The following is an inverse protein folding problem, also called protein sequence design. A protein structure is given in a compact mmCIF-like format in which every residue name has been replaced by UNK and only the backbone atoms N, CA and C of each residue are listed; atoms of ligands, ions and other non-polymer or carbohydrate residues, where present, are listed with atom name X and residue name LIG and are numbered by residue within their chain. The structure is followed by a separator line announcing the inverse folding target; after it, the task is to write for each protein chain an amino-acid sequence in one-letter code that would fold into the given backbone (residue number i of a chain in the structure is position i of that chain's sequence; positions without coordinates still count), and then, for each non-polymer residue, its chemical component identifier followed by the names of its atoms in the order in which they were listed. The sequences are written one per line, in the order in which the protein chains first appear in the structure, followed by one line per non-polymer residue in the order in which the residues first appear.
data_IF_686064368497
#
_entry.id   IF_686064368497
#
_cell.length_a   1.000
_cell.length_b   1.000
_cell.length_c   1.000
_cell.angle_alpha   90.00
_cell.angle_beta   90.00
_cell.angle_gamma   90.00
#
_symmetry.space_group_name_H-M   'P 1'
#
loop_
_entity.id
_entity.type
_entity.pdbx_description
1 polymer ?
#
# COMPACT_ATOMS: atom_id res chain seq x y z
N UNK A 1 -1.86 -7.72 17.85
CA UNK A 1 -0.40 -8.16 18.35
C UNK A 1 -0.55 -8.76 16.89
N UNK A 2 1.05 -8.76 16.94
CA UNK A 2 1.74 -9.49 15.84
C UNK A 2 2.61 -10.19 16.28
N UNK A 3 2.66 -11.55 15.85
CA UNK A 3 2.91 -12.74 15.87
C UNK A 3 3.97 -13.47 15.16
N UNK A 4 5.37 -13.52 14.96
CA UNK A 4 6.10 -14.27 14.31
C UNK A 4 6.47 -16.00 14.35
N UNK A 5 5.68 -16.68 14.22
CA UNK A 5 6.04 -18.32 13.82
C UNK A 5 7.38 -18.61 13.05
N UNK A 6 8.49 -19.33 13.66
CA UNK A 6 9.32 -19.96 13.22
C UNK A 6 9.41 -21.28 12.89
N UNK A 7 9.11 -21.87 11.73
CA UNK A 7 8.79 -23.54 11.99
C UNK A 7 10.64 -23.79 11.81
N UNK A 8 11.06 -24.32 12.67
CA UNK A 8 12.40 -24.98 12.42
C UNK A 8 12.56 -26.53 11.49
N UNK A 9 13.46 -26.97 11.17
CA UNK A 9 13.63 -28.43 10.58
C UNK A 9 13.18 -29.31 11.54
N UNK A 10 12.33 -29.94 11.56
CA UNK A 10 12.34 -30.85 12.92
C UNK A 10 10.92 -30.63 14.13
N UNK A 11 10.40 -29.80 13.52
CA UNK A 11 9.49 -29.20 14.43
C UNK A 11 8.36 -29.59 14.27
N UNK A 12 7.14 -29.85 15.24
CA UNK A 12 5.87 -30.34 14.99
C UNK A 12 4.79 -29.16 14.68
N UNK A 13 4.59 -29.20 13.22
CA UNK A 13 3.75 -27.47 12.96
C UNK A 13 2.63 -27.39 13.96
N UNK A 14 1.94 -28.30 14.55
CA UNK A 14 0.62 -28.72 14.63
C UNK A 14 0.97 -28.01 16.96
N UNK A 15 2.08 -28.73 16.79
CA UNK A 15 2.55 -28.52 18.32
C UNK A 15 2.83 -26.87 18.62
N UNK A 16 3.86 -26.13 17.36
CA UNK A 16 3.79 -25.14 17.34
C UNK A 16 2.94 -24.58 17.19
N UNK A 17 1.60 -24.31 16.70
CA UNK A 17 0.51 -23.14 16.14
C UNK A 17 0.22 -23.70 17.93
N UNK A 18 -0.18 -24.54 18.56
CA UNK A 18 -0.67 -24.57 20.40
C UNK A 18 -0.12 -23.61 20.80
N UNK A 19 1.20 -23.38 20.58
CA UNK A 19 1.78 -22.61 21.21
C UNK A 19 2.07 -20.96 21.28
N UNK A 20 0.77 -20.90 20.37
CA UNK A 20 0.80 -19.13 19.82
C UNK A 20 -0.09 -18.23 21.23
N UNK A 21 0.75 -17.08 21.42
CA UNK A 21 -0.43 -16.95 22.45
C UNK A 21 -1.66 -15.93 22.28
N UNK A 22 -2.33 -16.14 23.53
CA UNK A 22 -4.04 -15.56 22.90
C UNK A 22 -3.87 -14.30 22.82
N UNK A 23 -4.84 -13.38 22.42
CA UNK A 23 -4.89 -12.27 21.73
C UNK A 23 -3.98 -11.98 20.19
N UNK A 24 -3.28 -12.19 19.75
CA UNK A 24 -2.71 -12.60 18.19
C UNK A 24 -3.58 -12.32 17.43
N UNK A 25 -3.76 -11.37 16.40
CA UNK A 25 -4.33 -10.69 15.52
C UNK A 25 -3.98 -11.02 14.28
N UNK A 26 -2.40 -10.88 13.72
CA UNK A 26 -1.57 -11.16 13.08
C UNK A 26 -0.56 -11.95 13.11
N UNK A 27 -0.75 -13.57 12.42
CA UNK A 27 0.17 -14.62 12.59
C UNK A 27 1.22 -14.34 11.07
N UNK A 28 2.01 -14.45 11.61
CA UNK A 28 3.57 -14.22 10.52
C UNK A 28 4.06 -15.98 10.31
N UNK A 29 3.83 -16.17 9.53
CA UNK A 29 4.56 -17.95 9.25
C UNK A 29 5.04 -17.31 7.60
N UNK A 30 6.00 -16.22 7.56
CA UNK A 30 6.64 -15.89 6.01
C UNK A 30 7.81 -16.73 6.04
N UNK A 31 8.45 -17.18 5.35
CA UNK A 31 10.57 -17.74 5.35
C UNK A 31 10.16 -19.07 6.16
N UNK A 32 8.99 -19.78 5.95
CA UNK A 32 8.97 -21.36 6.77
C UNK A 32 9.36 -22.70 5.84
N UNK A 33 9.65 -22.19 4.57
CA UNK A 33 9.62 -23.25 3.66
C UNK A 33 8.57 -24.38 3.62
N UNK A 34 7.21 -23.49 3.87
CA UNK A 34 6.17 -24.74 3.80
C UNK A 34 5.65 -25.36 3.00
N UNK A 35 6.17 -25.41 1.44
CA UNK A 35 6.23 -26.16 0.60
C UNK A 35 6.96 -27.40 1.06
N UNK A 36 7.52 -27.42 1.76
CA UNK A 36 8.35 -28.58 2.28
C UNK A 36 7.55 -29.81 3.42
N UNK A 37 6.63 -29.16 3.61
CA UNK A 37 5.78 -29.52 5.03
C UNK A 37 4.44 -30.44 4.08
N UNK A 38 4.34 -31.43 5.19
CA UNK A 38 3.23 -32.39 4.45
C UNK A 38 2.24 -31.58 4.64
N UNK A 39 1.08 -31.73 3.76
CA UNK A 39 -0.12 -31.08 3.43
C UNK A 39 -1.29 -31.17 4.70
N UNK A 40 -1.09 -33.00 5.05
CA UNK A 40 -1.66 -33.15 6.95
C UNK A 40 -1.37 -32.60 7.65
N UNK A 41 0.56 -32.20 7.87
CA UNK A 41 0.53 -31.43 8.88
C UNK A 41 -0.27 -30.11 8.97
N UNK A 42 0.11 -29.51 7.99
CA UNK A 42 -0.19 -27.83 7.62
C UNK A 42 -1.43 -27.88 8.05
N UNK A 43 -2.29 -28.81 7.40
CA UNK A 43 -4.04 -28.08 7.40
C UNK A 43 -4.20 -28.55 9.29
N UNK A 44 -3.60 -29.91 9.90
CA UNK A 44 -3.49 -29.92 11.20
C UNK A 44 -3.47 -28.61 11.97
N UNK A 45 -1.95 -28.34 11.78
CA UNK A 45 -1.67 -26.88 12.64
C UNK A 45 -2.37 -25.80 12.06
N UNK A 46 -3.09 -25.23 11.04
CA UNK A 46 -4.54 -24.67 10.75
C UNK A 46 -5.39 -24.74 11.38
N UNK A 47 -5.96 -25.61 11.66
CA UNK A 47 -7.12 -25.89 12.52
C UNK A 47 -6.71 -25.46 14.47
N UNK A 48 -5.41 -25.14 14.88
CA UNK A 48 -4.74 -24.64 15.76
C UNK A 48 -4.54 -23.71 15.78
N UNK A 49 -5.02 -22.61 14.85
CA UNK A 49 -5.24 -21.11 14.63
C UNK A 49 -5.94 -20.48 15.73
N UNK A 50 -5.31 -19.51 16.77
CA UNK A 50 -6.69 -18.64 17.64
C UNK A 50 -7.16 -17.97 16.45
N UNK A 51 -8.74 -17.85 17.56
CA UNK A 51 -9.52 -17.37 16.66
C UNK A 51 -9.89 -15.85 16.49
N UNK A 52 -8.45 -15.60 17.23
CA UNK A 52 -8.43 -13.90 17.29
C UNK A 52 -7.23 -13.55 16.13
N UNK A 53 -6.87 -14.46 15.52
CA UNK A 53 -6.11 -14.49 14.62
C UNK A 53 -7.13 -13.94 12.86
N UNK A 54 -6.88 -12.91 12.84
CA UNK A 54 -7.71 -12.27 11.22
C UNK A 54 -6.65 -11.67 10.22
N UNK A 55 -5.70 -11.77 10.18
CA UNK A 55 -4.30 -11.20 9.27
C UNK A 55 -2.79 -12.97 9.16
N UNK A 56 -2.98 -13.37 8.29
CA UNK A 56 -2.08 -14.39 7.98
C UNK A 56 -1.01 -14.25 6.69
N UNK A 57 0.02 -14.11 6.83
CA UNK A 57 1.33 -13.92 6.13
C UNK A 57 2.11 -15.66 6.16
N UNK A 58 1.77 -15.39 4.83
CA UNK A 58 2.16 -17.13 4.33
C UNK A 58 3.38 -16.70 2.67
N UNK A 59 3.98 -16.06 3.24
CA UNK A 59 5.00 -15.17 1.97
C UNK A 59 6.05 -15.88 1.87
N UNK A 60 6.77 -16.20 0.77
CA UNK A 60 7.94 -16.39 0.82
C UNK A 60 8.08 -17.96 1.59
N UNK A 61 7.09 -18.61 1.12
CA UNK A 61 6.97 -20.34 1.23
C UNK A 61 7.47 -20.79 -0.06
N UNK A 62 7.78 -20.57 -1.38
CA UNK A 62 7.94 -21.27 -2.32
C UNK A 62 6.22 -22.00 -2.66
N UNK A 63 5.53 -21.68 -2.26
CA UNK A 63 4.27 -22.56 -2.46
C UNK A 63 3.84 -22.87 -4.40
N UNK A 64 4.29 -21.97 -4.61
CA UNK A 64 4.39 -22.68 -6.07
C UNK A 64 4.47 -23.69 -6.80
N UNK A 65 5.50 -24.27 -6.02
CA UNK A 65 6.01 -25.76 -6.12
C UNK A 65 5.80 -27.11 -5.42
N UNK A 66 4.64 -26.60 -5.02
CA UNK A 66 3.54 -27.34 -4.29
C UNK A 66 2.78 -28.28 -4.99
N UNK A 67 2.18 -29.53 -4.81
CA UNK A 67 1.82 -29.70 -6.08
C UNK A 67 0.17 -29.24 -5.80
N UNK A 68 -0.30 -29.06 -6.74
CA UNK A 68 -1.55 -28.25 -6.91
C UNK A 68 -2.79 -28.28 -6.25
N UNK A 69 -3.40 -29.99 -6.39
CA UNK A 69 -4.28 -30.54 -5.28
C UNK A 69 -3.51 -30.75 -3.69
N UNK A 70 -2.51 -30.25 -3.25
CA UNK A 70 -2.05 -30.12 -2.22
C UNK A 70 -2.19 -28.67 -1.81
N UNK A 71 -1.68 -27.55 -2.72
CA UNK A 71 -2.01 -26.56 -2.27
C UNK A 71 -3.21 -26.27 -2.36
N UNK A 72 -4.14 -26.19 -3.07
CA UNK A 72 -5.90 -26.26 -3.34
C UNK A 72 -6.46 -26.15 -1.86
N UNK A 73 -5.86 -28.00 -1.16
CA UNK A 73 -6.35 -28.13 0.19
C UNK A 73 -5.43 -26.77 1.46
N UNK A 74 -4.66 -26.65 1.13
CA UNK A 74 -3.77 -25.83 2.00
C UNK A 74 -4.70 -24.67 2.07
N UNK A 75 -4.91 -24.13 0.96
CA UNK A 75 -5.39 -22.64 1.14
C UNK A 75 -6.90 -22.83 1.43
N UNK A 76 -7.72 -23.66 1.02
CA UNK A 76 -8.95 -24.25 1.71
C UNK A 76 -9.61 -24.12 3.42
N UNK A 77 -7.88 -24.52 3.67
CA UNK A 77 -7.95 -25.33 5.58
C UNK A 77 -7.77 -23.94 6.40
N UNK A 78 -7.31 -22.92 5.58
CA UNK A 78 -7.32 -21.18 6.10
C UNK A 78 -8.59 -21.05 6.69
N UNK A 79 -7.84 -20.82 8.16
CA UNK A 79 -8.93 -20.04 9.35
C UNK A 79 -9.77 -19.32 8.76
N UNK A 80 -11.51 -19.60 8.73
CA UNK A 80 -12.43 -18.76 8.85
C UNK A 80 -12.38 -17.57 9.20
N UNK A 81 -12.08 -17.16 10.06
CA UNK A 81 -11.35 -15.91 10.95
C UNK A 81 -11.22 -14.76 10.21
N UNK A 82 -9.91 -15.88 9.16
CA UNK A 82 -8.64 -14.77 8.81
C UNK A 82 -9.94 -14.20 7.27
N UNK A 83 -9.15 -12.95 7.32
CA UNK A 83 -9.73 -11.50 7.01
C UNK A 83 -8.54 -10.95 5.59
N UNK A 84 -7.31 -11.42 5.91
CA UNK A 84 -6.20 -10.98 5.47
C UNK A 84 -5.12 -11.90 5.11
N UNK A 85 -4.97 -12.10 3.73
CA UNK A 85 -4.01 -13.26 3.35
C UNK A 85 -2.52 -12.63 2.59
N UNK A 86 -1.52 -12.93 2.81
CA UNK A 86 -0.41 -12.17 2.11
C UNK A 86 0.04 -13.54 1.75
N UNK A 87 0.46 -13.97 0.29
CA UNK A 87 0.67 -14.86 -0.54
C UNK A 87 1.80 -14.45 -1.23
N UNK A 88 2.45 -13.43 -1.08
CA UNK A 88 3.63 -12.66 -1.64
C UNK A 88 5.03 -13.49 -2.01
N UNK A 89 5.87 -13.85 -3.15
CA UNK A 89 6.97 -14.07 -2.50
C UNK A 89 6.71 -15.79 -3.22
N UNK A 90 6.15 -16.42 -3.48
CA UNK A 90 5.52 -17.99 -3.81
C UNK A 90 5.63 -18.20 -4.96
N UNK A 91 6.50 -17.92 -5.99
CA UNK A 91 6.68 -18.23 -6.98
C UNK A 91 5.48 -18.72 -7.61
N UNK A 92 4.58 -18.13 -7.47
CA UNK A 92 2.69 -18.79 -8.05
C UNK A 92 2.79 -19.02 -9.55
N UNK A 93 3.19 -17.72 -10.02
CA UNK A 93 3.87 -17.81 -11.91
C UNK A 93 4.05 -19.40 -12.19
N UNK A 94 4.79 -19.80 -11.72
CA UNK A 94 5.47 -21.40 -12.27
C UNK A 94 4.38 -22.55 -12.05
N UNK A 95 3.51 -22.07 -11.23
CA UNK A 95 1.93 -23.59 -11.64
C UNK A 95 1.98 -22.98 -13.28
N UNK A 96 1.24 -24.36 -13.83
CA UNK A 96 0.77 -24.14 -15.43
C UNK A 96 -0.87 -23.24 -15.25
N UNK A 97 -1.11 -22.63 -15.84
CA UNK A 97 -2.44 -21.81 -16.37
C UNK A 97 -3.92 -22.44 -15.49
N UNK A 98 -3.95 -24.00 -15.75
CA UNK A 98 -4.94 -24.64 -14.73
C UNK A 98 -5.02 -24.74 -13.42
N UNK A 99 -3.76 -25.08 -13.31
CA UNK A 99 -3.05 -25.10 -11.62
C UNK A 99 -3.28 -23.94 -10.73
N UNK A 100 -3.11 -22.46 -11.63
CA UNK A 100 -2.84 -21.24 -10.73
C UNK A 100 -4.57 -20.22 -11.05
N UNK A 101 -5.48 -21.41 -12.19
CA UNK A 101 -6.84 -21.13 -12.11
C UNK A 101 -7.15 -21.78 -11.13
N UNK A 102 -7.18 -23.32 -10.41
CA UNK A 102 -7.49 -24.14 -9.11
C UNK A 102 -6.55 -23.47 -8.14
N UNK A 103 -5.34 -22.94 -8.04
CA UNK A 103 -5.44 -22.67 -6.56
C UNK A 103 -5.81 -20.85 -6.41
N UNK A 104 -6.15 -19.83 -7.04
CA UNK A 104 -6.37 -18.93 -7.04
C UNK A 104 -8.01 -19.13 -6.51
N UNK A 105 -9.13 -20.30 -6.92
CA UNK A 105 -10.19 -20.34 -6.42
C UNK A 105 -10.06 -20.81 -5.23
N UNK A 106 -9.36 -21.41 -4.85
CA UNK A 106 -9.12 -22.42 -3.34
C UNK A 106 -8.99 -20.62 -2.47
N UNK A 107 -8.84 -20.03 -2.66
CA UNK A 107 -8.46 -18.73 -1.69
C UNK A 107 -10.29 -18.80 -0.42
N UNK A 108 -10.18 -18.63 0.69
CA UNK A 108 -11.17 -18.24 1.39
C UNK A 108 -12.25 -17.19 0.65
N UNK A 109 -13.43 -17.28 0.64
CA UNK A 109 -14.15 -16.01 0.60
C UNK A 109 -14.39 -15.04 1.60
N UNK A 110 -13.97 -15.44 3.02
CA UNK A 110 -13.41 -14.96 4.10
C UNK A 110 -12.64 -13.81 3.70
N UNK A 111 -11.33 -13.99 3.16
CA UNK A 111 -9.86 -12.86 2.28
C UNK A 111 -11.04 -11.78 1.29
N UNK A 112 -10.52 -10.26 2.21
CA UNK A 112 -10.93 -9.40 1.42
C UNK A 112 -9.82 -8.14 1.44
N UNK A 113 -8.36 -8.72 1.60
CA UNK A 113 -7.68 -8.04 1.64
C UNK A 113 -6.17 -9.27 1.19
N UNK A 114 -5.81 -9.21 -0.17
CA UNK A 114 -4.94 -10.29 -0.66
C UNK A 114 -3.38 -9.84 -1.35
N UNK A 115 -2.95 -9.96 -0.90
CA UNK A 115 -1.21 -9.86 -0.89
C UNK A 115 -0.77 -10.87 -2.39
N UNK A 116 -0.57 -10.51 -3.68
CA UNK A 116 0.00 -11.43 -4.34
C UNK A 116 1.18 -11.01 -4.94
N UNK A 117 2.16 -10.39 -4.47
CA UNK A 117 3.07 -9.51 -4.95
C UNK A 117 4.15 -10.52 -5.32
N UNK A 118 5.39 -10.46 -5.72
CA UNK A 118 6.58 -10.77 -5.77
C UNK A 118 6.34 -12.24 -6.16
N UNK A 119 5.12 -12.55 -7.34
CA UNK A 119 5.17 -13.79 -7.64
C UNK A 119 5.33 -14.04 -9.07
N UNK A 120 6.11 -13.27 -9.98
CA UNK A 120 6.94 -13.20 -11.07
C UNK A 120 5.66 -12.88 -11.60
N UNK A 121 4.14 -12.16 -11.74
CA UNK A 121 3.29 -12.33 -12.74
C UNK A 121 3.98 -11.94 -13.89
N UNK A 122 4.66 -11.52 -14.15
CA UNK A 122 5.46 -10.46 -15.50
C UNK A 122 5.37 -12.12 -16.62
N UNK A 123 5.51 -13.48 -16.26
CA UNK A 123 6.11 -14.50 -17.03
C UNK A 123 4.74 -15.00 -17.71
N UNK A 124 3.69 -14.59 -16.82
CA UNK A 124 2.17 -15.18 -17.72
C UNK A 124 1.68 -14.02 -18.74
N UNK A 125 1.13 -14.92 -19.85
CA UNK A 125 0.68 -14.31 -20.55
C UNK A 125 -0.67 -13.14 -20.24
N UNK A 126 -1.14 -12.13 -20.69
CA UNK A 126 -1.98 -11.56 -20.57
C UNK A 126 -2.98 -12.42 -20.43
N UNK A 127 -3.58 -13.56 -21.33
CA UNK A 127 -4.78 -14.38 -21.27
C UNK A 127 -4.72 -15.63 -19.86
N UNK A 128 -3.45 -15.79 -20.03
CA UNK A 128 -3.36 -16.89 -19.05
C UNK A 128 -3.55 -15.90 -17.09
N UNK A 129 -3.06 -14.91 -17.54
CA UNK A 129 -3.45 -13.96 -15.94
C UNK A 129 -5.14 -13.59 -16.09
N UNK A 130 -5.79 -13.55 -17.35
CA UNK A 130 -6.87 -13.35 -16.72
C UNK A 130 -8.11 -14.47 -16.76
N UNK A 131 -7.55 -15.21 -17.38
CA UNK A 131 -7.89 -16.68 -16.65
C UNK A 131 -7.89 -16.85 -15.25
N UNK A 132 -6.46 -16.76 -14.76
CA UNK A 132 -6.46 -17.19 -13.53
C UNK A 132 -7.13 -15.98 -12.40
N UNK A 133 -6.76 -14.81 -12.79
CA UNK A 133 -7.05 -13.60 -11.53
C UNK A 133 -9.30 -13.57 -12.18
N UNK A 134 -9.71 -13.84 -12.90
CA UNK A 134 -11.21 -14.38 -12.96
C UNK A 134 -11.96 -15.33 -12.16
N UNK A 135 -11.17 -16.09 -11.82
CA UNK A 135 -11.41 -17.23 -10.46
C UNK A 135 -11.22 -16.36 -8.51
N UNK A 136 -10.48 -15.61 -8.81
CA UNK A 136 -10.44 -14.82 -7.37
C UNK A 136 -11.77 -14.52 -6.78
N UNK A 137 -11.61 -14.98 -5.55
CA UNK A 137 -13.42 -14.83 -4.78
C UNK A 137 -13.54 -13.42 -4.93
N UNK A 138 -14.73 -13.00 -5.21
CA UNK A 138 -15.43 -11.73 -5.20
C UNK A 138 -15.51 -10.93 -3.94
N UNK A 139 -15.43 -11.47 -2.45
CA UNK A 139 -15.12 -10.72 -1.41
C UNK A 139 -13.68 -9.65 -1.45
N UNK A 140 -13.13 -10.14 -2.12
CA UNK A 140 -11.43 -9.26 -2.23
C UNK A 140 -11.82 -7.73 -2.77
N UNK A 141 -11.40 -7.19 -1.47
CA UNK A 141 -11.66 -5.34 -2.07
C UNK A 141 -10.09 -4.59 -1.99
N UNK A 142 -9.64 -5.22 -1.45
CA UNK A 142 -7.78 -4.95 -1.69
C UNK A 142 -6.55 -5.98 -2.33
N UNK A 143 -6.02 -5.05 -3.84
CA UNK A 143 -5.29 -6.57 -4.36
C UNK A 143 -3.68 -5.58 -4.26
N UNK A 144 -2.94 -6.50 -3.76
CA UNK A 144 -1.68 -6.22 -4.26
C UNK A 144 -0.73 -7.05 -5.28
N UNK A 145 -0.42 -6.14 -6.03
CA UNK A 145 0.18 -6.78 -6.96
C UNK A 145 1.70 -6.01 -7.16
N UNK A 146 2.09 -5.57 -6.13
CA UNK A 146 3.68 -5.36 -6.00
C UNK A 146 4.98 -5.85 -6.49
N UNK A 147 5.64 -5.32 -7.05
CA UNK A 147 6.49 -6.33 -7.57
C UNK A 147 6.90 -7.84 -8.26
N UNK A 148 5.79 -7.70 -9.34
CA UNK A 148 5.56 -8.74 -10.27
C UNK A 148 5.97 -8.30 -11.82
N UNK A 149 7.05 -7.34 -11.82
CA UNK A 149 7.60 -6.78 -13.06
C UNK A 149 6.83 -6.44 -14.38
N UNK A 150 5.64 -6.03 -14.11
CA UNK A 150 4.46 -5.83 -15.07
C UNK A 150 5.07 -5.12 -16.09
N UNK A 151 5.94 -3.83 -15.93
CA UNK A 151 6.14 -3.32 -16.50
C UNK A 151 6.93 -3.82 -17.82
N UNK A 152 7.46 -4.43 -17.70
CA UNK A 152 8.18 -5.65 -19.16
C UNK A 152 7.49 -5.93 -19.95
N UNK A 153 5.69 -5.78 -19.67
CA UNK A 153 4.67 -6.42 -20.56
C UNK A 153 4.62 -5.28 -21.60
N UNK A 154 3.86 -5.61 -22.89
CA UNK A 154 3.21 -4.54 -23.48
C UNK A 154 2.02 -3.53 -23.36
N UNK A 155 1.91 -2.50 -23.83
CA UNK A 155 0.76 -1.78 -23.33
C UNK A 155 -0.59 -2.55 -23.23
N UNK A 156 -0.50 -2.73 -24.77
CA UNK A 156 -1.76 -3.67 -24.64
C UNK A 156 -2.35 -5.01 -23.93
N UNK A 157 -1.32 -5.80 -23.12
CA UNK A 157 -1.34 -6.45 -22.38
C UNK A 157 -1.68 -6.11 -20.82
N UNK A 158 -0.63 -4.65 -20.73
CA UNK A 158 -1.02 -4.59 -19.14
C UNK A 158 -2.42 -3.61 -19.26
N UNK A 159 -3.01 -3.38 -20.14
CA UNK A 159 -4.60 -2.99 -20.34
C UNK A 159 -5.73 -4.45 -20.34
N UNK A 160 -5.15 -5.28 -20.63
CA UNK A 160 -5.52 -6.81 -20.58
C UNK A 160 -5.51 -7.60 -18.83
N UNK A 161 -4.21 -7.08 -18.22
CA UNK A 161 -4.28 -7.41 -16.85
C UNK A 161 -4.82 -6.49 -16.10
N UNK A 162 -5.11 -5.34 -16.26
CA UNK A 162 -5.72 -4.37 -15.24
C UNK A 162 -7.66 -5.12 -15.94
N UNK A 163 -7.94 -5.22 -17.19
CA UNK A 163 -9.25 -5.56 -17.39
C UNK A 163 -9.40 -7.14 -16.81
N UNK A 164 -8.78 -7.82 -16.18
CA UNK A 164 -8.87 -8.62 -15.72
C UNK A 164 -8.80 -8.62 -13.53
N UNK A 165 -8.57 -7.49 -13.30
CA UNK A 165 -8.57 -7.31 -11.90
C UNK A 165 -10.59 -7.43 -11.70
N UNK A 166 -11.01 -7.63 -10.56
CA UNK A 166 -11.63 -8.61 -10.24
C UNK A 166 -12.45 -6.73 -9.72
N UNK A 167 -14.00 -6.73 -10.47
CA UNK A 167 -14.62 -5.37 -10.15
C UNK A 167 -14.87 -5.24 -8.99
N UNK A 168 -15.10 -5.45 -7.44
CA UNK A 168 -15.40 -5.48 -6.18
C UNK A 168 -13.66 -4.78 -5.71
N UNK A 169 -12.68 -5.07 -6.35
CA UNK A 169 -11.19 -4.14 -6.20
C UNK A 169 -11.68 -2.94 -5.98
N UNK A 170 -11.21 -2.08 -4.79
CA UNK A 170 -11.40 -0.64 -4.85
C UNK A 170 -9.72 -0.37 -4.16
N UNK A 171 -9.01 -1.17 -3.81
CA UNK A 171 -7.79 -0.58 -3.89
C UNK A 171 -6.48 -2.17 -4.31
N UNK A 172 -5.96 -0.81 -4.94
CA UNK A 172 -5.23 -1.30 -6.46
C UNK A 172 -3.65 -1.33 -5.63
N UNK A 173 -2.76 -2.21 -5.81
CA UNK A 173 -1.19 -2.02 -5.05
C UNK A 173 -0.83 -2.41 -6.57
N UNK A 174 0.24 -1.40 -7.00
CA UNK A 174 1.02 -1.22 -8.35
C UNK A 174 2.13 -1.09 -7.95
N UNK A 175 2.91 -1.09 -6.86
CA UNK A 175 3.96 -0.47 -6.16
C UNK A 175 5.73 -1.72 -6.93
N UNK A 176 6.47 -0.97 -7.06
CA UNK A 176 7.79 -1.90 -7.71
C UNK A 176 7.19 -2.53 -8.66
N UNK A 177 6.57 -1.99 -9.99
CA UNK A 177 6.34 -2.82 -11.06
C UNK A 177 7.23 -2.07 -12.51
N UNK A 178 8.18 -1.21 -12.38
CA UNK A 178 8.74 -0.89 -13.21
C UNK A 178 7.97 0.26 -14.01
N UNK A 179 7.13 0.74 -13.84
CA UNK A 179 6.32 0.89 -14.97
C UNK A 179 7.11 1.93 -16.00
N UNK A 180 7.72 2.98 -15.33
CA UNK A 180 8.69 3.81 -16.13
C UNK A 180 9.60 3.51 -17.37
N UNK A 181 9.73 2.00 -17.10
CA UNK A 181 9.88 1.22 -18.67
C UNK A 181 9.02 1.99 -19.80
N UNK A 182 8.20 1.68 -19.70
CA UNK A 182 6.95 2.24 -20.78
C UNK A 182 7.20 3.71 -21.33
N UNK A 183 7.29 4.20 -22.21
CA UNK A 183 7.21 5.46 -23.05
C UNK A 183 5.82 6.22 -22.72
N UNK A 184 6.03 6.86 -22.73
CA UNK A 184 4.93 8.29 -22.47
C UNK A 184 3.56 7.81 -22.66
N UNK A 185 2.96 7.60 -23.91
CA UNK A 185 2.10 7.08 -24.33
C UNK A 185 1.08 6.14 -24.02
N UNK A 186 2.28 5.14 -23.85
CA UNK A 186 2.17 3.69 -23.84
C UNK A 186 1.79 3.61 -21.82
N UNK A 187 2.54 4.43 -21.06
CA UNK A 187 1.97 4.90 -19.54
C UNK A 187 0.64 5.35 -19.47
N UNK A 188 0.34 6.44 -20.37
CA UNK A 188 -0.81 6.95 -20.31
C UNK A 188 -2.24 6.35 -20.55
N UNK A 189 -1.88 5.55 -21.53
CA UNK A 189 -3.05 4.28 -21.76
C UNK A 189 -2.71 3.57 -21.01
N UNK A 190 -2.23 3.06 -20.19
CA UNK A 190 -2.24 2.17 -19.37
C UNK A 190 -2.99 2.81 -18.18
N UNK A 191 -2.67 3.52 -17.30
CA UNK A 191 -2.77 3.99 -16.14
C UNK A 191 -4.67 4.84 -16.47
N UNK A 192 -5.11 5.31 -17.78
CA UNK A 192 -6.00 5.51 -18.32
C UNK A 192 -7.36 4.50 -18.22
N UNK A 193 -6.61 3.10 -18.22
CA UNK A 193 -7.51 1.86 -18.31
C UNK A 193 -7.55 1.09 -16.85
N UNK A 194 -7.11 2.01 -15.66
CA UNK A 194 -7.62 1.40 -14.01
C UNK A 194 -9.04 1.48 -14.00
N UNK A 195 -9.74 -0.16 -13.76
CA UNK A 195 -10.89 -0.13 -13.60
C UNK A 195 -11.67 0.90 -12.68
N UNK A 196 -12.62 0.78 -13.31
CA UNK A 196 -13.49 1.95 -12.53
C UNK A 196 -14.03 1.83 -10.72
N UNK A 197 -13.72 0.40 -10.75
CA UNK A 197 -13.73 0.11 -8.79
C UNK A 197 -13.13 0.99 -8.01
N UNK A 198 -11.50 1.03 -8.83
CA UNK A 198 -10.38 1.19 -8.11
C UNK A 198 -10.43 3.14 -7.59
N UNK A 199 -10.77 3.27 -6.62
CA UNK A 199 -10.64 4.51 -5.89
C UNK A 199 -9.30 4.52 -5.26
N UNK A 200 -8.35 3.76 -4.82
CA UNK A 200 -7.27 3.49 -4.00
C UNK A 200 -6.32 3.05 -5.20
N UNK A 201 -5.07 3.96 -5.68
CA UNK A 201 -3.67 3.32 -6.62
C UNK A 201 -2.72 3.47 -5.39
N UNK A 202 -1.58 2.89 -5.72
CA UNK A 202 -0.52 2.88 -5.09
C UNK A 202 0.43 2.41 -6.60
N UNK A 203 0.82 3.65 -6.77
CA UNK A 203 1.68 3.84 -7.86
C UNK A 203 3.46 3.71 -7.20
N UNK A 204 3.78 4.10 -5.91
CA UNK A 204 4.97 3.92 -5.28
C UNK A 204 6.06 3.23 -6.24
N UNK A 205 7.37 3.42 -6.06
CA UNK A 205 8.50 2.54 -5.94
C UNK A 205 8.45 2.44 -7.65
N UNK A 206 8.25 3.37 -9.02
CA UNK A 206 7.79 2.64 -10.36
C UNK A 206 8.89 3.79 -10.91
N UNK A 207 9.58 4.08 -10.76
CA UNK A 207 10.72 4.78 -11.19
C UNK A 207 10.43 6.17 -11.87
N UNK A 208 9.11 6.65 -11.55
CA UNK A 208 8.49 8.08 -12.39
C UNK A 208 9.36 9.26 -12.12
N UNK A 209 10.16 9.22 -11.74
CA UNK A 209 11.49 10.34 -11.97
C UNK A 209 12.28 10.09 -12.99
N UNK A 210 12.54 8.83 -13.64
CA UNK A 210 12.68 8.80 -14.80
C UNK A 210 12.50 9.63 -16.15
N UNK A 211 10.87 10.33 -15.73
CA UNK A 211 10.31 10.97 -16.80
C UNK A 211 10.48 12.20 -16.55
N UNK A 212 10.26 12.87 -17.97
CA UNK A 212 9.86 14.07 -17.80
C UNK A 212 8.87 14.62 -17.08
N UNK A 213 9.20 16.35 -16.45
CA UNK A 213 7.69 17.02 -15.61
C UNK A 213 6.74 17.23 -16.46
N UNK A 214 6.83 17.42 -17.84
CA UNK A 214 5.68 17.64 -19.25
C UNK A 214 5.38 16.07 -19.53
N UNK A 215 5.80 14.74 -19.24
CA UNK A 215 5.48 13.62 -19.51
C UNK A 215 4.58 12.94 -18.04
N UNK A 216 5.23 13.39 -17.23
CA UNK A 216 4.36 13.39 -15.47
C UNK A 216 3.04 13.75 -15.60
N UNK A 217 2.76 14.95 -16.16
CA UNK A 217 1.72 16.27 -16.44
C UNK A 217 0.58 15.17 -17.09
N UNK A 218 1.32 14.80 -18.56
CA UNK A 218 0.47 14.47 -19.09
C UNK A 218 -0.27 12.93 -18.93
N UNK A 219 0.44 11.86 -18.44
CA UNK A 219 0.64 10.67 -17.49
C UNK A 219 -0.43 11.04 -16.27
N UNK A 220 -0.39 11.65 -15.40
CA UNK A 220 -0.65 12.45 -14.16
C UNK A 220 -2.29 12.41 -15.15
N UNK A 221 -2.37 13.15 -15.60
CA UNK A 221 -3.76 13.80 -16.47
C UNK A 221 -4.41 12.65 -16.98
N UNK A 222 -3.79 11.80 -17.26
CA UNK A 222 -4.31 10.33 -17.69
C UNK A 222 -5.20 9.50 -16.69
N UNK A 223 -4.57 9.74 -15.55
CA UNK A 223 -5.05 8.84 -14.10
C UNK A 223 -6.85 8.83 -14.55
N UNK A 224 -7.63 8.51 -14.14
CA UNK A 224 -9.38 8.26 -14.07
C UNK A 224 -9.68 9.18 -13.26
N UNK A 225 -10.59 9.64 -12.91
CA UNK A 225 -11.58 10.77 -11.57
C UNK A 225 -11.61 10.27 -10.89
N UNK A 226 -11.94 8.51 -10.90
CA UNK A 226 -12.42 7.91 -9.48
C UNK A 226 -11.46 7.29 -8.35
N UNK A 227 -10.13 7.84 -8.93
CA UNK A 227 -9.06 7.16 -8.42
C UNK A 227 -8.88 8.80 -7.23
N UNK A 228 -9.34 8.44 -6.59
CA UNK A 228 -9.29 9.71 -4.90
C UNK A 228 -8.12 9.60 -4.38
N UNK A 229 -7.50 8.65 -4.19
CA UNK A 229 -6.30 8.28 -3.44
C UNK A 229 -5.46 7.62 -4.27
N UNK A 230 -4.15 8.33 -4.28
CA UNK A 230 -2.77 8.11 -4.59
C UNK A 230 -1.45 8.03 -3.91
N UNK A 231 -0.82 6.91 -4.00
CA UNK A 231 0.46 6.74 -3.62
C UNK A 231 1.44 6.94 -4.08
N UNK A 232 2.07 8.30 -4.67
CA UNK A 232 3.58 8.48 -5.41
C UNK A 232 4.44 8.42 -4.94
N UNK A 233 4.94 7.58 -3.19
CA UNK A 233 6.51 7.74 -2.96
C UNK A 233 7.08 6.81 -3.48
N UNK A 234 8.56 6.84 -3.26
CA UNK A 234 10.13 6.24 -3.63
C UNK A 234 9.80 6.21 -5.21
N UNK A 235 9.32 7.44 -5.82
CA UNK A 235 9.56 7.46 -7.56
C UNK A 235 10.41 8.41 -7.67
N UNK A 236 11.61 8.46 -7.04
CA UNK A 236 12.83 9.18 -7.34
C UNK A 236 12.08 10.40 -7.90
N UNK A 237 11.36 11.40 -7.20
CA UNK A 237 11.17 12.70 -8.03
C UNK A 237 12.70 13.72 -7.02
N UNK A 238 13.68 13.28 -8.10
CA UNK A 238 14.50 14.81 -7.49
C UNK A 238 14.84 15.66 -8.08
N UNK A 239 14.97 16.43 -6.70
CA UNK A 239 15.61 17.68 -6.48
C UNK A 239 14.46 18.82 -7.62
N UNK A 240 12.95 18.91 -7.74
CA UNK A 240 12.28 19.39 -8.70
C UNK A 240 12.91 20.79 -9.04
N UNK A 241 13.16 21.63 -9.90
CA UNK A 241 13.07 23.06 -10.10
C UNK A 241 11.67 23.36 -9.75
N UNK A 242 11.31 24.88 -9.48
CA UNK A 242 10.10 25.19 -9.29
C UNK A 242 9.28 25.06 -11.05
N UNK A 243 9.96 25.58 -12.36
CA UNK A 243 9.55 25.27 -13.47
C UNK A 243 9.09 23.87 -13.86
N UNK A 244 9.59 23.07 -13.29
CA UNK A 244 9.21 21.49 -13.34
C UNK A 244 7.90 21.46 -12.73
N UNK A 245 8.02 22.35 -11.25
CA UNK A 245 6.95 21.43 -10.95
C UNK A 245 5.86 22.39 -11.33
N UNK A 246 5.84 23.65 -11.70
CA UNK A 246 4.20 24.27 -12.33
C UNK A 246 3.92 23.52 -13.15
N UNK A 247 4.84 22.66 -14.53
CA UNK A 247 4.26 21.65 -15.10
C UNK A 247 3.08 20.76 -15.35
N UNK A 248 2.93 20.19 -13.56
CA UNK A 248 1.93 19.48 -12.77
C UNK A 248 0.83 20.16 -12.96
N UNK A 249 0.38 21.42 -13.03
CA UNK A 249 -0.48 21.92 -12.57
C UNK A 249 -1.72 21.62 -12.81
N UNK A 250 -2.90 21.11 -12.48
CA UNK A 250 -4.09 20.63 -11.79
C UNK A 250 -3.88 19.11 -12.88
N UNK A 251 -2.94 18.77 -13.26
CA UNK A 251 -3.06 16.96 -13.27
C UNK A 251 -3.10 15.64 -12.67
N UNK A 252 -3.40 16.03 -11.15
CA UNK A 252 -4.03 15.51 -10.36
C UNK A 252 -5.03 16.07 -9.38
N UNK A 253 -5.72 16.96 -10.04
CA UNK A 253 -6.97 17.70 -9.46
C UNK A 253 -8.26 16.88 -8.80
N UNK A 254 -8.27 15.85 -9.03
CA UNK A 254 -9.43 15.04 -8.73
C UNK A 254 -9.36 14.36 -7.49
N UNK A 255 -8.13 14.24 -7.28
CA UNK A 255 -7.24 13.67 -5.95
C UNK A 255 -7.72 14.58 -4.67
N UNK A 256 -8.59 13.12 -3.68
CA UNK A 256 -8.23 13.82 -2.32
C UNK A 256 -7.54 13.40 -1.08
N UNK A 257 -6.92 12.01 -1.77
CA UNK A 257 -5.34 11.69 -0.48
C UNK A 257 -4.49 11.59 -1.41
N UNK A 258 -3.30 12.10 -1.13
CA UNK A 258 -1.81 11.93 -1.86
C UNK A 258 -0.64 11.59 -0.74
N UNK A 259 0.17 10.85 -1.02
CA UNK A 259 1.16 9.88 -0.21
C UNK A 259 2.27 10.57 -0.76
N UNK A 260 3.38 11.25 -0.22
CA UNK A 260 4.36 11.75 -0.88
C UNK A 260 5.62 11.77 0.55
N UNK A 261 7.11 11.46 -0.29
CA UNK A 261 8.16 10.86 0.36
C UNK A 261 8.51 11.94 1.16
N UNK A 262 8.33 12.27 2.73
CA UNK A 262 8.85 13.33 3.60
C UNK A 262 10.10 14.03 3.29
N UNK A 263 11.08 13.01 2.61
CA UNK A 263 12.79 13.31 2.72
C UNK A 263 12.56 14.06 1.19
N UNK A 264 11.71 14.13 0.07
CA UNK A 264 11.56 15.05 -0.80
C UNK A 264 11.25 16.27 -0.48
N UNK A 265 9.88 16.24 0.37
CA UNK A 265 9.37 17.35 0.09
C UNK A 265 9.76 17.75 1.24
N UNK A 266 10.19 17.97 2.31
CA UNK A 266 11.00 18.25 3.51
C UNK A 266 12.07 19.24 2.83
N UNK A 267 12.86 19.17 1.80
CA UNK A 267 13.80 19.77 1.27
C UNK A 267 13.29 20.86 0.03
N UNK A 268 12.42 20.66 -0.30
CA UNK A 268 11.56 22.02 -1.17
C UNK A 268 11.77 23.11 -0.39
N UNK A 269 11.57 24.16 -1.25
CA UNK A 269 11.29 25.97 -1.01
C UNK A 269 9.69 25.73 -0.79
N UNK A 270 9.50 26.97 0.01
CA UNK A 270 7.83 27.33 0.03
C UNK A 270 6.94 27.31 -1.63
N UNK A 271 7.96 28.16 -2.37
CA UNK A 271 7.44 27.91 -3.42
C UNK A 271 7.07 26.61 -4.44
N UNK A 272 8.30 26.21 -4.19
CA UNK A 272 8.42 24.52 -4.62
C UNK A 272 7.17 23.82 -4.07
N UNK A 273 7.09 23.45 -2.80
CA UNK A 273 6.03 23.04 -1.84
C UNK A 273 4.35 23.55 -2.75
N UNK A 274 4.22 24.59 -2.80
CA UNK A 274 2.75 24.97 -3.37
C UNK A 274 2.66 25.18 -4.67
N UNK A 275 4.01 24.51 -6.05
CA UNK A 275 3.99 24.14 -7.02
C UNK A 275 3.41 22.90 -7.05
N UNK A 276 3.75 22.24 -6.27
CA UNK A 276 3.73 20.91 -6.04
C UNK A 276 2.01 20.91 -6.26
N UNK A 277 1.86 21.56 -4.74
CA UNK A 277 0.61 21.89 -4.30
C UNK A 277 -0.44 22.02 -5.50
N UNK A 278 -0.19 22.64 -6.40
CA UNK A 278 -0.64 23.23 -7.62
C UNK A 278 -1.10 21.95 -8.92
N UNK A 279 -0.35 20.90 -8.35
CA UNK A 279 -1.44 19.73 -8.97
C UNK A 279 -2.20 18.90 -8.82
N UNK A 280 -2.47 19.07 -7.29
CA UNK A 280 -3.41 18.25 -6.77
C UNK A 280 -4.62 19.45 -5.97
N UNK A 281 -4.83 20.37 -6.62
CA UNK A 281 -5.95 21.70 -6.33
C UNK A 281 -6.84 21.56 -4.78
N UNK A 282 -7.76 20.21 -4.98
CA UNK A 282 -8.59 19.89 -4.46
C UNK A 282 -8.10 18.69 -3.43
N UNK A 283 -7.29 18.37 -3.08
CA UNK A 283 -6.63 17.77 -2.07
C UNK A 283 -7.29 18.06 -0.77
N UNK A 284 -7.82 16.63 -0.08
CA UNK A 284 -8.05 16.79 1.48
C UNK A 284 -7.09 15.96 2.55
N UNK A 285 -6.42 15.33 1.56
CA UNK A 285 -5.30 14.92 3.00
C UNK A 285 -4.13 14.44 2.23
N UNK A 286 -2.72 14.94 2.99
CA UNK A 286 -1.51 14.42 2.26
C UNK A 286 -0.82 13.69 3.53
N UNK A 287 -0.78 12.38 2.94
CA UNK A 287 0.56 11.87 3.91
C UNK A 287 1.93 11.60 3.36
N UNK A 288 2.48 12.28 4.57
CA UNK A 288 4.23 12.03 4.00
C UNK A 288 4.43 10.71 4.96
N UNK A 289 5.37 10.31 4.30
CA UNK A 289 5.80 8.93 4.03
C UNK A 289 7.42 8.84 4.70
N UNK A 290 7.95 8.02 5.60
CA UNK A 290 9.28 8.20 5.54
C UNK A 290 10.15 7.34 5.11
N UNK A 291 11.58 7.12 4.38
CA UNK A 291 12.01 6.12 3.64
C UNK A 291 11.78 5.19 4.02
N UNK A 292 11.44 4.33 5.11
CA UNK A 292 11.02 2.72 5.56
C UNK A 292 9.05 2.84 4.56
N UNK A 293 8.56 3.69 4.29
CA UNK A 293 7.43 3.19 4.28
C UNK A 293 6.68 3.59 5.32
N UNK A 294 6.80 3.91 6.14
CA UNK A 294 6.00 4.49 7.64
C UNK A 294 5.06 5.50 7.68
N UNK A 295 3.61 5.77 7.60
CA UNK A 295 3.05 6.83 7.75
C UNK A 295 4.08 7.84 8.51
N UNK A 296 4.16 9.34 8.55
CA UNK A 296 4.29 9.92 9.39
C UNK A 296 2.93 10.93 9.71
N UNK A 297 2.40 10.55 11.07
CA UNK A 297 1.44 11.47 11.70
C UNK A 297 1.75 12.90 11.86
N UNK A 298 0.95 14.00 11.91
CA UNK A 298 0.82 15.24 11.55
C UNK A 298 0.94 15.99 12.64
N UNK A 299 0.73 15.14 13.69
CA UNK A 299 1.03 15.30 15.72
C UNK A 299 2.31 15.34 15.76
N UNK A 300 3.17 14.62 15.28
CA UNK A 300 4.56 14.07 15.84
C UNK A 300 5.13 15.27 15.85
N UNK A 301 5.31 16.28 14.74
CA UNK A 301 6.13 17.60 14.68
C UNK A 301 5.82 19.03 14.01
N UNK A 302 5.74 19.40 14.50
CA UNK A 302 5.45 21.18 13.94
C UNK A 302 6.20 21.41 12.52
N UNK A 303 7.08 21.27 11.87
CA UNK A 303 7.78 21.19 10.70
C UNK A 303 6.57 20.58 9.49
N UNK A 304 6.13 19.22 10.09
CA UNK A 304 5.70 18.03 9.03
C UNK A 304 4.47 18.94 8.62
N UNK A 305 3.27 19.56 10.00
CA UNK A 305 2.55 19.80 10.10
C UNK A 305 2.34 21.21 9.22
N UNK A 306 3.31 22.07 9.08
CA UNK A 306 3.87 23.60 8.27
C UNK A 306 3.89 22.86 6.56
N UNK A 307 4.72 21.64 6.46
CA UNK A 307 4.84 21.18 5.19
C UNK A 307 3.83 20.55 4.41
N UNK A 308 2.66 20.07 5.31
CA UNK A 308 1.56 19.85 4.65
C UNK A 308 0.72 20.72 4.46
N UNK A 309 0.46 22.01 5.77
CA UNK A 309 0.22 23.53 4.88
C UNK A 309 0.50 23.77 3.42
N UNK A 310 1.80 24.21 3.54
CA UNK A 310 2.41 24.57 2.32
C UNK A 310 2.31 24.16 1.33
N UNK A 311 1.96 22.64 0.95
CA UNK A 311 1.62 21.88 0.07
C UNK A 311 0.01 21.59 -0.39
N UNK A 312 -0.95 21.77 0.51
CA UNK A 312 -2.27 21.42 0.83
C UNK A 312 -2.47 23.28 0.12
N UNK A 313 -2.15 24.61 0.14
CA UNK A 313 -1.87 25.57 -0.03
C UNK A 313 -3.22 25.57 0.93
N UNK A 314 -4.04 25.14 1.58
CA UNK A 314 -4.93 25.73 2.43
C UNK A 314 -4.24 26.09 3.96
N UNK A 315 -4.36 27.28 4.14
CA UNK A 315 -4.09 28.02 5.05
C UNK A 315 -5.05 27.62 6.53
N UNK A 316 -4.84 26.35 6.61
CA UNK A 316 -5.77 25.94 7.76
C UNK A 316 -5.01 26.73 9.08
N UNK A 317 -5.59 27.86 9.57
CA UNK A 317 -5.40 28.86 11.11
C UNK A 317 -5.62 27.84 12.06
N UNK A 318 -4.79 27.94 12.67
CA UNK A 318 -4.40 26.94 13.61
C UNK A 318 -5.73 27.10 14.63
N UNK A 319 -5.61 25.69 15.50
CA UNK A 319 -7.56 25.69 15.64
C UNK A 319 -7.16 26.84 16.81
N UNK A 320 -8.30 27.40 17.63
CA UNK A 320 -8.57 28.18 18.18
C UNK A 320 -7.63 27.80 19.54
N UNK A 321 -7.70 26.54 19.78
CA UNK A 321 -7.04 25.65 20.99
C UNK A 321 -5.29 26.66 20.77
N UNK A 322 -4.87 26.17 19.46
CA UNK A 322 -3.67 25.70 18.84
C UNK A 322 -2.63 27.43 19.23
N UNK A 323 -3.71 28.47 18.72
CA UNK A 323 -3.49 29.72 18.78
C UNK A 323 -3.67 30.37 20.29
N UNK A 324 -4.80 29.58 21.33
CA UNK A 324 -4.28 30.05 22.44
C UNK A 324 -3.36 29.41 23.13
N UNK A 325 -2.62 28.51 23.06
CA UNK A 325 -1.74 27.84 23.27
C UNK A 325 -0.06 28.80 23.13
N UNK A 326 -0.25 29.23 21.88
CA UNK A 326 0.70 30.02 21.20
C UNK A 326 0.88 31.08 21.82
N UNK A 327 -0.67 32.17 22.02
CA UNK A 327 -0.64 32.98 22.77
C UNK A 327 -0.76 33.38 24.13
N UNK A 328 -1.09 31.90 25.28
CA UNK A 328 -0.30 31.52 26.43
C UNK A 328 1.30 31.46 26.58
N UNK A 329 1.70 30.77 25.61
CA UNK A 329 3.57 30.61 25.78
C UNK A 329 4.10 32.27 25.35
N UNK A 330 3.47 32.39 24.20
CA UNK A 330 4.19 33.61 24.31
C UNK A 330 4.26 35.12 24.64
N UNK A 331 3.01 35.24 25.89
CA UNK A 331 2.79 35.97 26.71
C UNK A 331 3.02 35.82 28.57
N UNK A 332 3.79 34.71 28.81
CA UNK A 332 4.39 33.94 29.60
C UNK A 332 3.31 34.66 30.69
N UNK A 333 1.73 33.71 30.76
CA UNK A 333 1.11 33.74 31.04
C UNK A 333 1.16 32.79 32.70
N UNK A 334 1.15 33.18 33.83
CA UNK A 334 1.57 32.57 34.53
C UNK A 334 0.90 31.39 34.84
N UNK A 335 1.11 30.09 34.31
CA UNK A 335 0.17 29.11 34.39
C UNK A 335 -0.03 27.98 35.04
N UNK A 336 1.07 28.09 36.19
CA UNK A 336 0.72 27.60 37.50
C UNK A 336 -0.07 28.07 38.34
N UNK A 337 0.00 29.07 38.39
CA UNK A 337 -1.43 29.84 39.13
C UNK A 337 -3.00 29.56 38.21
N UNK A 338 -2.92 28.89 37.04
CA UNK A 338 -4.23 29.02 36.39
C UNK A 338 -5.01 27.56 37.00
N UNK A 339 -6.09 28.15 37.23
CA UNK A 339 -7.07 26.64 37.63
C UNK A 339 -7.64 26.15 35.98
N UNK A 340 -6.73 25.02 35.48
CA UNK A 340 -7.02 24.82 34.26
C UNK A 340 -6.10 23.48 34.34
N UNK A 341 -6.88 22.14 33.32
CA UNK A 341 -6.53 21.03 33.67
C UNK A 341 -5.09 20.48 33.27
N UNK A 342 -4.29 19.60 33.49
CA UNK A 342 -3.17 19.41 33.29
C UNK A 342 -2.49 18.69 32.03
N UNK A 343 -3.60 18.23 31.45
CA UNK A 343 -3.36 17.60 29.76
C UNK A 343 -3.19 19.40 28.94
N UNK A 344 -3.97 20.69 29.60
CA UNK A 344 -4.04 21.67 29.05
C UNK A 344 -2.76 22.39 29.32
N UNK A 345 -2.08 22.25 30.64
CA UNK A 345 -0.81 22.91 31.26
C UNK A 345 -0.01 22.37 30.16
N UNK A 346 -0.11 20.87 30.26
CA UNK A 346 1.45 20.22 29.64
C UNK A 346 1.52 20.40 28.08
N UNK A 347 0.24 20.94 27.64
CA UNK A 347 0.21 21.21 25.93
C UNK A 347 0.41 22.73 25.59
N UNK A 348 0.34 23.83 26.85
CA UNK A 348 0.65 25.18 26.51
C UNK A 348 2.33 24.98 26.84
N UNK A 349 3.20 24.08 27.87
CA UNK A 349 4.47 24.41 27.74
C UNK A 349 5.64 23.66 26.98
N UNK A 350 4.62 22.58 25.93
CA UNK A 350 5.28 21.47 25.36
C UNK A 350 5.26 22.34 23.43
N UNK A 351 3.87 23.02 23.76
CA UNK A 351 4.00 24.17 22.15
C UNK A 351 5.38 24.67 22.19
N UNK A 352 5.70 24.89 20.86
CA UNK A 352 6.46 25.41 20.46
C UNK A 352 6.20 26.58 19.55
N UNK A 353 6.78 28.01 19.80
CA UNK A 353 6.10 29.33 18.75
C UNK A 353 6.94 29.38 17.37
N UNK A 354 6.14 29.65 16.84
CA UNK A 354 6.39 29.34 15.22
C UNK A 354 7.97 30.24 14.63
#
# INVERSE_FOLDING_TARGET
MNYKLTLHPGSNPVEEFTSIPHGVTSLDLSLNNLYSISTVELIQAFANTPASVTSLNLSGNSLGFKNSDELVQILAAIPANVTSLNLSGNFLSYKSSDELVKTLAAIPFTITVLDLGWNDFSSKSSSEFKQAFSNLPASITSLNLRGNDLGIKSSDELIQILAAIPANVNSLNLRGNNLASKNCAELAKFLASIPASVTSLDLSANLLGLKSYAELAYIFSSIPNHVVSLNLCLNCLHGPSLENLKLLKDSLKHLQTVYLDYDIVKNMSKEQCKALGAAFPNIQKIILVDKNGKEIHPSHSIPISNLIRELSGKADVPSLLNQCLIFAQKHQTNIEDLNIPDELRESIQTCKPL
#
